data_IF_340094660604
#
_entry.id   IF_340094660604
#
_cell.length_a   1.000
_cell.length_b   1.000
_cell.length_c   1.000
_cell.angle_alpha   90.00
_cell.angle_beta   90.00
_cell.angle_gamma   90.00
#
_symmetry.space_group_name_H-M   'P 1'
#
loop_
_entity.id
_entity.type
_entity.pdbx_description
1 polymer ?
#
# COMPACT_ATOMS: atom_id res chain seq x y z
N UNK A 1 -23.70 -24.31 -19.73
CA UNK A 1 -22.34 -23.29 -18.62
C UNK A 1 -23.17 -22.10 -17.79
N UNK A 2 -23.65 -22.17 -16.74
CA UNK A 2 -23.69 -20.79 -16.55
C UNK A 2 -22.15 -20.15 -16.48
N UNK A 3 -22.64 -18.85 -16.87
CA UNK A 3 -21.46 -17.80 -17.03
C UNK A 3 -21.12 -16.94 -16.69
N UNK A 4 -21.06 -17.64 -14.83
CA UNK A 4 -20.57 -17.03 -13.55
C UNK A 4 -19.55 -15.82 -13.90
N UNK A 5 -20.04 -14.56 -13.82
CA UNK A 5 -19.16 -13.50 -13.81
C UNK A 5 -18.57 -13.08 -12.47
N UNK A 6 -17.95 -13.77 -11.84
CA UNK A 6 -17.55 -13.69 -10.29
C UNK A 6 -16.40 -12.31 -10.02
N UNK A 7 -16.06 -11.87 -11.38
CA UNK A 7 -15.11 -10.86 -11.39
C UNK A 7 -16.06 -9.56 -11.53
N UNK A 8 -16.94 -9.77 -11.64
CA UNK A 8 -18.20 -8.63 -12.00
C UNK A 8 -18.88 -8.36 -10.80
N UNK A 9 -19.06 -9.65 -10.75
CA UNK A 9 -19.78 -9.76 -8.91
C UNK A 9 -19.13 -8.85 -8.34
N UNK A 10 -17.33 -9.41 -7.18
CA UNK A 10 -17.23 -9.03 -6.83
C UNK A 10 -16.73 -7.47 -6.76
N UNK A 11 -16.48 -6.88 -8.15
CA UNK A 11 -16.43 -5.85 -8.01
C UNK A 11 -17.58 -4.90 -7.64
N UNK A 12 -18.63 -5.44 -8.26
CA UNK A 12 -19.90 -4.74 -7.53
C UNK A 12 -20.13 -5.08 -6.53
N UNK A 13 -19.88 -6.16 -5.72
CA UNK A 13 -20.34 -6.02 -4.29
C UNK A 13 -19.09 -5.03 -3.29
N UNK A 14 -18.17 -5.23 -4.03
CA UNK A 14 -17.28 -4.23 -3.17
C UNK A 14 -16.89 -2.97 -3.87
N UNK A 15 -17.69 -2.47 -4.83
CA UNK A 15 -17.38 -1.39 -5.10
C UNK A 15 -17.42 -0.02 -4.64
N UNK A 16 -18.01 0.12 -3.56
CA UNK A 16 -18.18 1.40 -2.39
C UNK A 16 -16.89 1.48 -1.61
N UNK A 17 -16.23 0.39 -1.36
CA UNK A 17 -14.83 0.72 -0.38
C UNK A 17 -13.71 0.67 -1.73
N UNK A 18 -13.86 0.35 -2.84
CA UNK A 18 -12.87 -0.14 -3.84
C UNK A 18 -12.75 1.70 -4.26
N UNK A 19 -14.29 2.13 -4.31
CA UNK A 19 -13.75 3.55 -4.93
C UNK A 19 -13.48 4.63 -3.63
N UNK A 20 -13.68 4.34 -2.01
CA UNK A 20 -12.62 5.09 -1.44
C UNK A 20 -11.34 4.68 -1.02
N UNK A 21 -10.83 3.74 -1.53
CA UNK A 21 -9.56 3.61 -1.51
C UNK A 21 -8.93 3.87 -2.79
N UNK A 22 -9.43 4.33 -3.98
CA UNK A 22 -8.66 4.46 -5.07
C UNK A 22 -9.18 6.62 -4.94
N UNK A 23 -9.54 6.89 -4.06
CA UNK A 23 -9.91 8.05 -3.17
C UNK A 23 -8.74 8.69 -2.29
N UNK A 24 -8.29 7.41 -1.48
CA UNK A 24 -7.74 7.49 -0.60
C UNK A 24 -6.49 8.49 -0.58
N UNK A 25 -6.01 9.54 0.49
CA UNK A 25 -5.05 10.43 0.41
C UNK A 25 -3.27 9.63 0.21
N UNK A 26 -3.20 8.30 0.65
CA UNK A 26 -2.05 7.62 0.45
C UNK A 26 -2.10 7.05 -1.38
N UNK A 27 -2.87 6.84 -1.34
CA UNK A 27 -2.94 6.70 -3.21
C UNK A 27 -3.20 7.32 -4.16
N UNK A 28 -3.78 8.81 -3.66
CA UNK A 28 -3.72 9.62 -4.54
C UNK A 28 -2.90 10.20 -4.82
N UNK A 29 -1.76 10.07 -3.62
CA UNK A 29 -0.16 10.58 -4.12
C UNK A 29 0.62 10.21 -4.90
N UNK A 30 0.04 8.66 -5.23
CA UNK A 30 0.82 7.77 -6.45
C UNK A 30 0.50 8.25 -7.60
N UNK A 31 -0.34 9.15 -7.71
CA UNK A 31 -1.05 9.93 -9.01
C UNK A 31 -0.26 11.51 -9.17
N UNK A 32 -0.22 11.86 -7.96
CA UNK A 32 0.35 13.22 -7.88
C UNK A 32 1.75 13.46 -7.61
N UNK A 33 2.57 14.29 -8.35
CA UNK A 33 3.87 14.09 -8.19
C UNK A 33 4.67 14.31 -6.33
N UNK A 34 3.75 13.91 -5.71
CA UNK A 34 4.05 14.21 -3.92
C UNK A 34 4.64 12.88 -3.57
N UNK A 35 4.49 11.62 -4.04
CA UNK A 35 5.42 10.47 -4.22
C UNK A 35 6.52 10.14 -3.97
N UNK A 36 7.11 10.16 -2.51
CA UNK A 36 8.72 9.99 -2.48
C UNK A 36 8.87 7.88 -2.45
N UNK A 37 10.15 8.33 -2.82
CA UNK A 37 11.08 7.25 -2.38
C UNK A 37 11.07 6.37 -0.91
N UNK A 38 11.03 6.97 -0.29
CA UNK A 38 10.58 6.44 1.35
C UNK A 38 8.90 5.74 1.48
N UNK A 39 7.96 6.77 1.13
CA UNK A 39 6.42 6.75 0.91
C UNK A 39 6.51 4.80 -0.14
N UNK A 40 7.63 4.70 -1.01
CA UNK A 40 6.97 3.34 -1.56
C UNK A 40 7.77 2.77 -1.11
N UNK A 41 8.75 2.73 0.35
CA UNK A 41 9.80 1.85 1.04
C UNK A 41 8.69 1.49 1.94
N UNK A 42 8.04 2.08 2.45
CA UNK A 42 7.32 2.09 3.71
C UNK A 42 5.88 1.45 2.95
N UNK A 43 5.51 1.32 2.07
CA UNK A 43 4.43 0.75 1.53
C UNK A 43 4.79 -1.24 1.25
N UNK A 44 5.91 -0.99 0.87
CA UNK A 44 6.43 -2.52 0.56
C UNK A 44 6.54 -3.45 1.60
N UNK A 45 7.37 -1.91 3.21
CA UNK A 45 7.18 -2.70 4.20
C UNK A 45 6.37 -3.17 4.50
N UNK A 46 4.86 -2.98 4.44
CA UNK A 46 3.64 -3.17 4.96
C UNK A 46 3.23 -4.14 4.46
N UNK A 47 3.35 -4.00 3.06
CA UNK A 47 2.82 -4.89 1.95
C UNK A 47 3.69 -6.47 2.50
N UNK A 48 4.51 -6.71 2.43
CA UNK A 48 5.73 -7.75 2.51
C UNK A 48 5.18 -8.61 3.54
N UNK A 49 5.01 -8.79 4.81
CA UNK A 49 4.36 -9.54 5.80
C UNK A 49 2.47 -9.43 5.57
N UNK A 50 2.05 -8.76 5.01
CA UNK A 50 0.86 -9.33 4.66
C UNK A 50 0.66 -10.45 3.07
N UNK A 51 1.47 -10.00 2.21
CA UNK A 51 1.56 -11.44 1.51
C UNK A 51 2.22 -12.88 1.70
N UNK A 52 3.15 -12.49 2.74
CA UNK A 52 3.87 -13.70 3.37
C UNK A 52 2.64 -14.47 4.30
N UNK A 53 1.53 -13.97 4.86
CA UNK A 53 0.89 -14.14 5.87
C UNK A 53 -0.49 -15.12 4.31
N UNK A 54 -1.01 -14.27 3.47
CA UNK A 54 -1.67 -14.69 2.56
C UNK A 54 -1.27 -15.48 2.18
N UNK A 55 -0.28 -15.75 1.72
CA UNK A 55 0.37 -16.65 0.27
C UNK A 55 0.52 -18.28 1.02
N UNK A 56 0.95 -17.93 2.64
CA UNK A 56 1.28 -19.30 3.49
C UNK A 56 -0.33 -20.30 3.96
N UNK A 57 -1.30 -18.95 4.32
CA UNK A 57 -2.88 -19.56 4.27
C UNK A 57 -2.69 -20.58 3.29
N UNK A 58 -2.99 -19.40 1.83
CA UNK A 58 -3.34 -19.52 0.82
C UNK A 58 -2.47 -21.14 0.12
N UNK A 59 -0.94 -21.62 0.77
CA UNK A 59 -0.41 -22.97 0.20
C UNK A 59 -1.00 -23.88 0.90
N UNK A 60 -1.51 -23.80 2.39
CA UNK A 60 -2.15 -24.47 2.92
C UNK A 60 -4.21 -24.86 2.68
N UNK A 61 -4.42 -24.10 1.83
CA UNK A 61 -5.86 -23.80 0.83
C UNK A 61 -6.13 -24.74 -0.19
N UNK A 62 -7.06 -24.91 -0.39
CA UNK A 62 -7.87 -26.13 -1.77
C UNK A 62 -7.29 -24.89 -2.84
N UNK A 63 -8.18 -24.01 -2.61
CA UNK A 63 -7.69 -22.78 -3.47
C UNK A 63 -6.12 -22.55 -3.96
N UNK A 64 -5.07 -22.48 -3.19
CA UNK A 64 -3.82 -22.33 -3.20
C UNK A 64 -2.93 -23.97 -4.13
N UNK A 65 -3.78 -25.06 -4.03
CA UNK A 65 -3.23 -26.03 -4.74
C UNK A 65 -3.91 -26.03 -5.89
N UNK A 66 -5.04 -25.74 -6.17
CA UNK A 66 -5.36 -25.48 -7.78
C UNK A 66 -4.36 -24.31 -8.46
N UNK A 67 -4.25 -23.36 -8.18
CA UNK A 67 -3.52 -22.39 -8.42
C UNK A 67 -2.28 -22.80 -8.74
N UNK A 68 -1.15 -23.92 -7.63
CA UNK A 68 -0.18 -23.80 -8.08
C UNK A 68 0.10 -25.09 -8.75
N UNK A 69 -1.19 -26.00 -9.26
CA UNK A 69 -0.88 -26.68 -10.31
C UNK A 69 -1.34 -26.07 -11.72
N UNK A 70 -1.48 -25.07 -12.14
CA UNK A 70 -1.26 -24.26 -13.15
C UNK A 70 -0.05 -23.58 -13.28
N UNK A 71 1.07 -23.89 -14.56
CA UNK A 71 2.26 -23.36 -14.33
C UNK A 71 2.13 -21.70 -14.58
N UNK A 72 1.13 -21.06 -15.48
CA UNK A 72 1.07 -19.70 -15.57
C UNK A 72 0.21 -18.74 -14.36
N UNK A 73 -0.65 -19.75 -13.36
CA UNK A 73 -1.15 -18.94 -12.43
C UNK A 73 -0.48 -19.23 -11.14
N UNK A 74 0.49 -20.41 -10.86
CA UNK A 74 1.72 -20.38 -10.02
C UNK A 74 2.19 -19.10 -9.71
N UNK A 75 2.61 -18.24 -10.52
CA UNK A 75 2.98 -16.85 -10.17
C UNK A 75 2.33 -15.78 -9.30
N UNK A 76 1.14 -15.81 -9.66
CA UNK A 76 0.55 -15.21 -8.43
C UNK A 76 0.21 -15.63 -7.00
N UNK A 77 0.86 -16.83 -6.45
CA UNK A 77 1.35 -16.88 -5.22
C UNK A 77 3.14 -16.51 -4.70
N UNK A 78 3.41 -16.17 -5.60
CA UNK A 78 4.86 -15.31 -5.44
C UNK A 78 5.21 -14.22 -4.79
N UNK A 79 3.48 -13.29 -4.54
CA UNK A 79 4.17 -11.63 -4.73
C UNK A 79 5.67 -11.45 -4.12
N UNK A 80 4.81 -11.81 -2.17
CA UNK A 80 5.69 -11.71 -1.24
C UNK A 80 7.55 -11.48 -1.24
N UNK A 81 8.01 -12.79 -2.48
CA UNK A 81 9.42 -12.81 -2.90
C UNK A 81 9.58 -11.76 -3.87
N UNK A 82 8.89 -11.31 -4.80
CA UNK A 82 8.93 -10.38 -5.69
C UNK A 82 9.17 -9.05 -4.35
N UNK A 83 8.13 -8.33 -3.51
CA UNK A 83 8.38 -7.28 -3.42
C UNK A 83 9.74 -7.30 -2.23
N UNK A 84 10.09 -8.52 -1.85
CA UNK A 84 11.24 -8.53 -1.02
C UNK A 84 12.40 -7.79 -1.68
N UNK A 85 12.74 -8.81 -3.38
CA UNK A 85 13.45 -8.82 -4.49
C UNK A 85 13.53 -6.63 -4.68
N UNK A 86 12.22 -6.23 -4.77
CA UNK A 86 12.11 -4.91 -4.65
C UNK A 86 12.78 -4.28 -3.37
N UNK A 87 12.67 -4.15 -2.42
CA UNK A 87 13.17 -4.07 -1.00
C UNK A 87 14.20 -3.98 -1.20
N UNK A 88 15.33 -5.13 -1.24
CA UNK A 88 16.24 -5.06 -1.33
C UNK A 88 17.08 -4.09 -2.43
N UNK A 89 16.80 -4.39 -3.72
CA UNK A 89 16.88 -3.60 -4.71
C UNK A 89 17.42 -1.82 -4.73
N UNK A 90 15.95 -1.57 -3.49
CA UNK A 90 15.58 -0.03 -3.28
C UNK A 90 17.06 0.20 -1.92
N UNK A 91 17.12 -1.20 -1.12
CA UNK A 91 18.14 -0.65 0.08
C UNK A 91 19.41 -0.73 -0.61
N UNK A 92 19.67 -1.09 -1.50
CA UNK A 92 20.96 -1.21 -2.57
C UNK A 92 21.53 -0.30 -2.47
N UNK A 93 20.80 0.59 -3.55
CA UNK A 93 20.49 1.72 -4.54
C UNK A 93 20.19 3.18 -3.43
N UNK A 94 19.50 3.13 -2.46
CA UNK A 94 19.19 4.01 -1.57
C UNK A 94 19.48 4.50 -0.21
N UNK A 95 20.07 3.45 0.18
CA UNK A 95 20.37 3.48 1.42
C UNK A 95 19.85 2.95 2.46
N UNK A 96 18.15 3.28 2.08
CA UNK A 96 17.16 3.15 3.31
C UNK A 96 17.15 1.57 4.21
N UNK A 97 16.44 1.86 5.34
CA UNK A 97 16.29 0.20 6.20
C UNK A 97 15.57 0.70 6.47
N UNK A 98 14.98 -0.89 7.28
CA UNK A 98 13.99 -1.42 7.56
C UNK A 98 14.07 -0.63 9.37
N UNK A 99 15.09 -0.62 10.39
CA UNK A 99 14.68 0.10 11.37
C UNK A 99 14.19 1.49 10.77
N UNK A 100 13.96 2.51 10.04
CA UNK A 100 13.51 3.83 9.41
C UNK A 100 12.22 3.70 9.55
N UNK A 101 11.55 2.02 9.18
CA UNK A 101 9.88 1.90 9.13
C UNK A 101 9.66 0.67 10.02
N UNK A 102 9.24 1.28 11.06
CA UNK A 102 8.29 0.21 12.30
C UNK A 102 7.31 0.15 11.49
N UNK A 103 6.34 -0.94 11.11
CA UNK A 103 4.97 -1.70 10.85
C UNK A 103 3.89 -1.04 11.71
N UNK A 104 3.15 -0.31 10.75
CA UNK A 104 1.84 -0.12 11.64
C UNK A 104 0.78 -1.27 12.17
N UNK A 105 0.30 -0.46 13.30
CA UNK A 105 -0.71 -1.29 14.25
C UNK A 105 -1.60 -1.95 13.26
N UNK A 106 -2.24 -1.12 12.37
CA UNK A 106 -3.28 -1.98 11.83
C UNK A 106 -2.58 -3.01 10.75
N UNK A 107 -1.19 -2.86 10.28
CA UNK A 107 -0.92 -3.92 9.47
C UNK A 107 -0.82 -4.77 10.35
N UNK A 108 -0.03 -5.26 11.62
CA UNK A 108 0.18 -6.30 12.40
C UNK A 108 -1.08 -6.83 12.78
N UNK A 109 -2.40 -5.90 13.59
CA UNK A 109 -3.88 -6.27 13.35
C UNK A 109 -4.22 -7.31 11.88
N UNK A 110 -4.14 -6.93 10.93
CA UNK A 110 -4.45 -7.78 9.74
C UNK A 110 -4.01 -9.12 9.14
N UNK A 111 -2.80 -9.16 9.70
CA UNK A 111 -1.76 -10.19 9.78
C UNK A 111 -2.44 -11.23 10.56
N UNK A 112 -2.37 -10.75 12.00
CA UNK A 112 -2.81 -11.27 13.24
C UNK A 112 -4.24 -12.29 12.77
N UNK A 113 -5.62 -11.24 12.02
CA UNK A 113 -6.73 -12.00 11.29
C UNK A 113 -6.67 -13.18 10.66
N UNK A 114 -5.93 -12.33 9.14
CA UNK A 114 -4.95 -13.88 8.90
C UNK A 114 -4.53 -14.61 8.89
N UNK A 115 -3.55 -15.05 10.15
CA UNK A 115 -3.27 -15.98 10.73
C UNK A 115 -4.28 -17.36 11.55
N UNK A 116 -5.09 -15.83 11.30
CA UNK A 116 -6.22 -16.59 12.50
C UNK A 116 -7.68 -17.41 11.46
N UNK A 117 -7.24 -17.00 10.05
CA UNK A 117 -8.47 -17.49 9.45
C UNK A 117 -8.14 -19.01 9.19
N UNK A 118 -9.11 -19.71 9.39
CA UNK A 118 -9.69 -21.30 8.97
C UNK A 118 -10.25 -21.56 7.68
N UNK A 119 -11.07 -20.66 7.79
CA UNK A 119 -12.26 -20.78 6.61
C UNK A 119 -11.57 -20.50 4.59
N UNK A 120 -11.42 -21.63 4.08
CA UNK A 120 -10.97 -21.74 2.65
C UNK A 120 -11.34 -20.36 2.31
N UNK A 121 -12.94 -19.82 2.42
CA UNK A 121 -13.58 -18.85 1.27
C UNK A 121 -12.77 -17.82 2.09
N UNK A 122 -12.35 -17.40 3.02
CA UNK A 122 -12.23 -16.34 3.57
C UNK A 122 -10.44 -15.90 3.62
N UNK A 123 -10.04 -17.30 3.37
CA UNK A 123 -8.28 -17.06 2.80
C UNK A 123 -8.74 -16.38 1.70
N UNK A 124 -8.97 -17.12 0.37
CA UNK A 124 -9.27 -17.06 -0.89
C UNK A 124 -9.90 -15.76 -0.67
N UNK A 125 -10.58 -15.01 -0.33
CA UNK A 125 -11.37 -13.66 -0.72
C UNK A 125 -10.33 -12.68 -0.36
N UNK A 126 -9.32 -12.85 0.72
CA UNK A 126 -8.35 -11.90 1.25
C UNK A 126 -7.55 -11.98 0.14
N UNK A 127 -6.77 -13.24 -0.62
CA UNK A 127 -6.20 -13.49 -1.43
C UNK A 127 -6.36 -12.32 -2.94
N UNK A 128 -7.49 -12.99 -3.80
CA UNK A 128 -8.15 -12.62 -4.69
C UNK A 128 -8.24 -10.97 -4.70
N UNK A 129 -8.46 -10.56 -3.72
CA UNK A 129 -9.16 -9.07 -3.15
C UNK A 129 -7.64 -8.32 -3.87
N UNK A 130 -6.64 -8.86 -3.20
CA UNK A 130 -5.01 -8.37 -3.59
C UNK A 130 -4.77 -8.53 -5.09
N UNK A 131 -4.84 -9.53 -5.30
CA UNK A 131 -4.07 -10.31 -6.71
C UNK A 131 -5.08 -9.12 -7.83
N UNK A 132 -6.52 -9.00 -7.69
CA UNK A 132 -6.66 -8.38 -8.92
C UNK A 132 -6.58 -6.89 -8.53
N UNK A 133 -6.47 -6.15 -7.62
CA UNK A 133 -5.65 -5.11 -7.20
C UNK A 133 -4.45 -4.84 -7.59
N UNK A 134 -3.84 -5.96 -7.63
CA UNK A 134 -2.08 -5.58 -8.56
C UNK A 134 -2.44 -5.98 -10.17
N UNK A 135 -3.26 -6.36 -10.52
CA UNK A 135 -3.56 -6.38 -12.18
C UNK A 135 -4.40 -5.20 -12.51
N UNK A 136 -5.10 -4.45 -11.97
CA UNK A 136 -5.71 -3.58 -12.40
C UNK A 136 -5.04 -2.01 -11.93
N UNK A 137 -4.59 -2.21 -10.49
CA UNK A 137 -4.12 -0.77 -9.50
C UNK A 137 -2.11 -0.61 -10.26
N UNK A 138 -1.93 -2.39 -10.54
CA UNK A 138 -0.51 -2.59 -10.47
C UNK A 138 0.38 -1.76 -11.76
N UNK A 139 -0.09 -1.60 -12.63
CA UNK A 139 0.22 -1.57 -13.86
C UNK A 139 0.54 0.40 -13.68
N UNK A 140 -0.74 1.13 -13.20
CA UNK A 140 -0.55 2.72 -13.12
C UNK A 140 0.95 2.89 -11.53
N UNK A 141 0.89 1.92 -11.01
CA UNK A 141 1.78 1.80 -9.64
C UNK A 141 3.40 1.82 -10.36
N UNK A 142 3.41 0.72 -11.20
CA UNK A 142 4.57 0.31 -11.46
C UNK A 142 5.06 1.36 -12.58
N UNK A 143 4.17 2.47 -13.08
CA UNK A 143 4.73 3.07 -13.79
C UNK A 143 5.05 4.53 -13.62
N UNK A 144 4.31 4.69 -12.47
CA UNK A 144 4.98 5.89 -11.36
C UNK A 144 5.98 5.54 -10.38
N UNK A 145 6.24 4.28 -10.22
CA UNK A 145 7.95 3.86 -9.75
C UNK A 145 8.76 3.77 -10.30
N UNK A 146 8.62 3.48 -11.99
CA UNK A 146 9.69 3.47 -12.81
C UNK A 146 10.35 4.92 -13.24
N UNK A 147 8.97 5.69 -13.21
CA UNK A 147 9.35 7.49 -13.24
C UNK A 147 10.13 8.08 -12.20
N UNK A 148 9.41 7.77 -10.90
CA UNK A 148 10.44 7.80 -9.84
C UNK A 148 11.79 7.96 -9.86
N UNK A 149 12.16 6.59 -10.20
CA UNK A 149 13.54 5.76 -9.77
C UNK A 149 14.25 6.12 -11.32
N UNK A 150 14.01 6.72 -12.51
CA UNK A 150 14.45 7.30 -13.77
C UNK A 150 14.80 8.80 -12.68
N UNK A 151 13.71 9.68 -12.60
CA UNK A 151 14.56 10.88 -11.80
C UNK A 151 15.47 10.56 -10.67
N UNK A 152 15.32 9.72 -10.27
CA UNK A 152 16.33 9.18 -8.97
C UNK A 152 17.34 8.90 -9.46
N UNK A 153 17.92 8.80 -10.84
CA UNK A 153 19.09 7.68 -11.47
C UNK A 153 19.48 6.40 -10.21
N UNK A 154 18.05 5.48 -10.33
CA UNK A 154 17.86 4.48 -9.76
C UNK A 154 17.74 3.56 -10.76
N UNK A 155 17.92 3.55 -11.87
CA UNK A 155 16.43 3.20 -13.05
C UNK A 155 17.78 2.27 -14.14
N UNK A 156 18.05 1.36 -14.59
CA UNK A 156 18.50 0.69 -15.64
C UNK A 156 18.34 0.40 -16.69
N UNK A 157 18.36 0.63 -17.69
CA UNK A 157 18.10 -0.20 -18.99
C UNK A 157 18.05 -1.59 -19.31
N UNK A 158 19.15 -2.36 -19.05
CA UNK A 158 19.54 -3.72 -18.83
C UNK A 158 18.93 -4.68 -18.08
N UNK A 159 17.96 -3.29 -16.90
CA UNK A 159 16.91 -4.03 -15.64
C UNK A 159 15.65 -3.51 -15.46
N UNK A 160 15.09 -3.42 -16.80
CA UNK A 160 14.04 -2.49 -16.78
C UNK A 160 12.62 -2.62 -15.69
N UNK A 161 12.53 -3.67 -15.25
CA UNK A 161 12.20 -4.49 -13.30
C UNK A 161 12.47 -4.22 -12.59
N UNK A 162 13.80 -4.02 -12.08
CA UNK A 162 14.32 -3.63 -10.74
C UNK A 162 13.66 -2.40 -9.97
N UNK A 163 13.16 -3.48 -8.78
CA UNK A 163 12.28 -2.35 -7.86
C UNK A 163 10.92 -2.26 -7.73
N UNK A 164 10.86 -3.22 -9.47
CA UNK A 164 8.93 -2.91 -9.65
C UNK A 164 8.60 -3.93 -10.04
N UNK A 165 9.30 -5.38 -9.49
CA UNK A 165 9.05 -7.02 -9.80
C UNK A 165 7.63 -7.36 -9.62
N UNK A 166 7.06 -6.75 -8.15
CA UNK A 166 5.89 -7.01 -7.43
C UNK A 166 5.20 -6.97 -8.42
N UNK A 167 4.78 -5.58 -9.17
CA UNK A 167 4.11 -5.77 -10.46
C UNK A 167 3.92 -6.04 -11.68
N UNK A 168 5.01 -6.97 -11.91
CA UNK A 168 5.24 -7.48 -12.91
C UNK A 168 4.85 -8.90 -12.67
N UNK A 169 3.62 -8.94 -14.26
CA UNK A 169 3.24 -10.41 -14.16
C UNK A 169 3.44 -11.06 -16.14
N UNK A 170 3.59 -12.08 -16.02
CA UNK A 170 3.20 -12.64 -17.71
C UNK A 170 1.96 -12.11 -18.02
N UNK A 171 2.04 -12.13 -19.53
CA UNK A 171 0.97 -11.49 -19.94
C UNK A 171 -0.62 -12.19 -20.16
N UNK A 172 0.05 -13.61 -20.20
CA UNK A 172 -1.72 -14.57 -20.14
C UNK A 172 -2.07 -14.68 -18.61
N UNK A 173 -1.23 -14.49 -17.19
CA UNK A 173 -1.22 -14.37 -16.53
C UNK A 173 -2.62 -14.16 -15.94
N UNK A 174 -3.14 -12.70 -16.16
CA UNK A 174 -4.28 -11.89 -15.85
C UNK A 174 -5.20 -12.40 -16.37
N UNK A 175 -5.37 -12.43 -17.76
CA UNK A 175 -6.47 -12.97 -18.39
C UNK A 175 -6.80 -14.45 -17.94
N UNK A 176 -5.83 -15.41 -17.76
CA UNK A 176 -5.96 -17.30 -17.49
C UNK A 176 -6.47 -16.79 -15.40
N UNK A 177 -6.45 -16.10 -14.81
CA UNK A 177 -6.46 -15.48 -13.52
C UNK A 177 -8.24 -15.00 -13.87
N UNK A 178 -8.66 -14.39 -14.16
CA UNK A 178 -10.30 -14.02 -14.61
C UNK A 178 -10.71 -15.12 -14.93
N UNK A 179 -10.20 -15.56 -15.76
CA UNK A 179 -11.26 -17.33 -16.49
C UNK A 179 -11.51 -17.95 -15.15
N UNK A 180 -10.22 -18.45 -14.71
CA UNK A 180 -10.02 -19.33 -13.45
C UNK A 180 -10.91 -18.87 -12.17
N UNK A 181 -11.00 -17.78 -11.93
CA UNK A 181 -11.77 -17.11 -11.06
C UNK A 181 -12.99 -17.21 -11.31
N UNK A 182 -13.82 -17.13 -12.61
CA UNK A 182 -15.02 -16.71 -13.05
C UNK A 182 -15.77 -18.23 -13.46
N UNK A 183 -14.70 -19.18 -13.18
CA UNK A 183 -15.30 -20.33 -12.98
C UNK A 183 -15.01 -21.01 -11.66
N UNK A 184 -14.80 -20.57 -10.55
CA UNK A 184 -14.79 -21.42 -9.11
C UNK A 184 -16.96 -20.89 -9.05
N UNK A 185 -17.40 -21.24 -7.74
CA UNK A 185 -18.12 -21.55 -7.35
C UNK A 185 -17.99 -20.82 -5.46
N UNK A 186 -18.39 -19.02 -5.82
CA UNK A 186 -17.77 -18.61 -4.75
C UNK A 186 -19.31 -18.46 -3.76
N UNK A 187 -18.84 -18.73 -2.76
CA UNK A 187 -19.97 -18.60 -1.96
C UNK A 187 -20.76 -16.88 -1.41
N UNK A 188 -21.86 -16.84 -0.76
CA UNK A 188 -22.28 -15.13 -1.11
C UNK A 188 -21.53 -15.10 0.12
N UNK A 189 -21.00 -15.52 1.47
CA UNK A 189 -20.59 -14.88 1.92
C UNK A 189 -18.80 -14.44 1.78
N UNK A 190 -18.18 -14.71 0.83
CA UNK A 190 -16.92 -14.32 0.46
C UNK A 190 -16.56 -13.08 -0.34
N UNK A 191 -18.20 -12.18 -0.67
CA UNK A 191 -18.30 -10.55 -1.16
C UNK A 191 -17.77 -10.14 0.40
N UNK A 192 -18.48 -10.64 1.44
CA UNK A 192 -18.01 -10.10 2.93
C UNK A 192 -16.80 -10.03 2.96
N UNK A 193 -16.07 -10.92 3.27
CA UNK A 193 -14.76 -11.31 3.50
C UNK A 193 -13.98 -10.50 2.51
N UNK A 194 -14.30 -9.96 1.36
CA UNK A 194 -13.41 -9.01 0.53
C UNK A 194 -13.89 -7.75 0.82
N UNK A 195 -14.93 -7.74 1.53
CA UNK A 195 -14.63 -6.43 2.02
C UNK A 195 -14.21 -6.20 3.30
N UNK A 196 -14.49 -7.11 3.73
CA UNK A 196 -13.21 -7.11 5.02
C UNK A 196 -11.80 -6.63 4.24
N UNK A 197 -10.98 -7.36 3.83
CA UNK A 197 -9.70 -7.44 2.50
C UNK A 197 -9.82 -5.90 2.98
N UNK A 198 -10.81 -5.07 1.82
CA UNK A 198 -11.40 -3.57 1.25
C UNK A 198 -10.74 -2.99 2.94
N UNK A 199 -11.42 -3.10 3.57
CA UNK A 199 -11.75 -2.13 5.05
C UNK A 199 -10.40 -2.66 6.08
N UNK A 200 -9.52 -3.63 5.63
CA UNK A 200 -7.97 -3.63 6.54
C UNK A 200 -7.11 -2.44 5.79
N UNK A 201 -7.06 -2.47 4.20
CA UNK A 201 -6.26 -1.92 3.66
C UNK A 201 -6.47 -0.51 3.92
N UNK A 202 -7.89 0.06 4.14
CA UNK A 202 -8.14 1.13 4.58
C UNK A 202 -7.91 1.53 5.65
N UNK A 203 -7.80 0.97 6.43
CA UNK A 203 -7.67 1.29 8.22
C UNK A 203 -5.77 1.33 7.83
N UNK A 204 -5.31 0.53 7.19
CA UNK A 204 -3.65 0.78 7.39
C UNK A 204 -3.19 1.84 6.61
N UNK A 205 -3.54 2.29 5.66
CA UNK A 205 -3.56 3.72 4.66
C UNK A 205 -3.81 4.90 5.63
N UNK A 206 -5.12 4.33 6.28
CA UNK A 206 -5.65 5.98 7.64
C UNK A 206 -4.48 6.05 8.48
N UNK A 207 -4.08 4.99 8.71
CA UNK A 207 -2.68 4.90 10.32
C UNK A 207 -1.77 5.48 9.45
N UNK A 208 -0.99 5.32 8.08
CA UNK A 208 -0.02 5.47 7.57
C UNK A 208 -0.21 7.16 7.15
N UNK A 209 -1.19 7.77 6.92
CA UNK A 209 -1.37 9.12 6.80
C UNK A 209 -1.45 10.02 8.36
N UNK A 210 -2.20 9.48 9.20
CA UNK A 210 -1.91 10.02 10.21
C UNK A 210 -0.83 10.18 11.12
N UNK A 211 -0.17 8.99 10.96
CA UNK A 211 1.37 8.96 11.30
C UNK A 211 2.06 10.40 11.22
N UNK A 212 2.14 10.24 9.48
CA UNK A 212 3.13 10.79 8.73
C UNK A 212 2.11 12.67 8.88
N UNK A 213 1.13 13.59 8.89
CA UNK A 213 0.58 14.44 9.29
C UNK A 213 1.30 14.96 10.81
N UNK A 214 1.09 13.46 11.72
CA UNK A 214 1.85 14.04 12.76
C UNK A 214 3.53 14.70 12.91
N UNK A 215 4.29 13.49 11.71
CA UNK A 215 5.39 13.74 11.94
C UNK A 215 5.45 15.45 10.62
N UNK A 216 5.03 15.89 10.00
CA UNK A 216 4.91 16.98 8.99
C UNK A 216 4.76 18.44 10.24
N UNK A 217 3.68 18.32 11.66
CA UNK A 217 3.23 18.94 11.87
C UNK A 217 5.00 19.68 13.49
N UNK A 218 5.12 18.35 13.27
CA UNK A 218 6.37 18.31 14.88
C UNK A 218 7.79 19.35 13.75
N UNK A 219 8.16 18.93 12.53
CA UNK A 219 8.71 19.40 11.71
C UNK A 219 8.82 20.95 11.64
N UNK A 220 7.38 21.10 11.39
CA UNK A 220 7.42 22.91 11.40
C UNK A 220 7.23 23.61 12.66
N UNK A 221 6.98 22.82 13.77
CA UNK A 221 7.32 23.27 15.11
C UNK A 221 8.86 23.33 15.59
N UNK A 222 9.61 22.44 14.83
CA UNK A 222 11.22 22.85 15.29
C UNK A 222 11.51 23.77 14.16
N UNK A 223 11.20 23.70 12.87
CA UNK A 223 11.90 24.39 12.25
C UNK A 223 11.57 26.35 12.78
N UNK A 224 10.38 26.13 13.53
CA UNK A 224 9.96 27.73 14.14
C UNK A 224 10.97 27.62 14.91
N UNK A 225 11.30 27.12 15.85
CA UNK A 225 12.28 27.26 17.04
C UNK A 225 13.63 27.15 16.65
N UNK A 226 14.19 26.54 15.63
CA UNK A 226 15.22 26.82 15.24
C UNK A 226 15.56 27.97 14.93
N UNK A 227 14.89 28.67 13.97
CA UNK A 227 14.81 30.08 13.46
C UNK A 227 15.37 31.25 14.83
N UNK A 228 14.62 30.72 15.72
CA UNK A 228 15.52 31.67 16.98
C UNK A 228 16.93 32.25 17.83
N UNK A 229 17.39 30.93 17.43
CA UNK A 229 18.91 31.50 17.84
C UNK A 229 20.20 32.59 16.47
N UNK A 230 19.55 33.37 16.53
CA UNK A 230 20.92 34.21 16.25
C UNK A 230 20.10 35.34 16.84
N UNK A 231 20.08 36.60 17.78
CA UNK A 231 20.16 37.56 17.87
C UNK A 231 20.14 37.58 19.40
N UNK A 232 21.60 37.50 19.86
CA UNK A 232 22.21 38.05 21.20
C UNK A 232 22.71 39.31 20.74
N UNK A 233 22.56 40.20 20.94
CA UNK A 233 22.95 41.81 20.91
C UNK A 233 22.10 41.96 22.33
N UNK A 234 22.38 42.35 22.91
CA UNK A 234 21.69 43.02 24.29
C UNK A 234 21.46 44.05 24.20
N UNK A 235 20.10 44.61 24.72
CA UNK A 235 20.25 45.83 25.98
C UNK A 235 18.58 46.00 26.55
N UNK A 236 19.42 46.02 27.82
CA UNK A 236 18.54 46.15 28.87
C UNK A 236 17.62 47.39 28.72
N UNK A 237 16.24 47.70 29.09
CA UNK A 237 15.49 48.46 29.85
C UNK A 237 13.56 48.04 29.58
N UNK A 238 13.10 47.88 30.64
CA UNK A 238 11.82 48.46 31.17
C UNK A 238 10.71 47.65 30.78
N UNK A 239 10.07 47.47 31.87
CA UNK A 239 8.33 47.02 31.94
C UNK A 239 7.80 47.85 31.59
N UNK A 240 6.07 47.58 31.29
CA UNK A 240 5.33 48.28 31.27
C UNK A 240 4.49 49.46 30.09
N UNK A 241 3.27 48.72 29.67
CA UNK A 241 2.23 49.17 29.56
C UNK A 241 1.30 48.35 28.68
N UNK A 242 -0.20 48.01 28.96
CA UNK A 242 -1.32 47.47 28.27
C UNK A 242 -1.72 48.70 27.57
N UNK A 243 -2.47 48.95 26.70
CA UNK A 243 -3.66 49.12 26.14
C UNK A 243 -4.17 48.26 24.98
N UNK A 244 -5.15 47.60 25.05
CA UNK A 244 -6.32 47.71 23.77
C UNK A 244 -6.81 48.83 23.43
N UNK A 245 -6.76 48.57 22.07
CA UNK A 245 -8.24 49.55 21.35
C UNK A 245 -8.75 48.67 19.92
N UNK A 246 -9.44 48.10 19.96
CA UNK A 246 -10.24 47.70 18.77
C UNK A 246 -10.54 48.71 17.53
N UNK A 247 -10.56 47.81 16.34
CA UNK A 247 -10.98 47.94 15.37
C UNK A 247 -12.16 49.00 14.49
N UNK A 248 -11.64 49.38 13.06
CA UNK A 248 -12.70 49.44 12.03
C UNK A 248 -12.29 50.90 11.00
N UNK A 249 -12.66 50.23 10.08
CA UNK A 249 -12.70 51.08 8.90
C UNK A 249 -13.61 52.20 8.40
N UNK A 250 -13.28 53.23 8.24
CA UNK A 250 -14.10 54.69 8.07
C UNK A 250 -13.99 55.68 9.20
#
# INVERSE_FOLDING_TARGET
MNNRNNFSNIYSKTKKLHDQLDKHPFLIRYAQDKFTLKDRYRHLCELLPIYEAIEEKMRNCTYGNELCSHNELSEVMERAKLIKEDLDFMREKSGITFTDYPLAQKTSEYISAINKMTDPEEIFAHFYVRILGDFHGGPLTKARVTALFKNRAMYSEDAPDAGVKFYTFNAETSPLFHQWLNNKKLAEKSFDFANQAFKAHLDIFDELEQKRSSSSVIKNFSAFFCSKKSMVVGVSLATVAAVKISYHMR
#
